data_IF_476587413126
#
_entry.id   IF_476587413126
#
_cell.length_a   1.000
_cell.length_b   1.000
_cell.length_c   1.000
_cell.angle_alpha   90.00
_cell.angle_beta   90.00
_cell.angle_gamma   90.00
#
_symmetry.space_group_name_H-M   'P 1'
#
loop_
_entity.id
_entity.type
_entity.pdbx_description
1 polymer ?
#
# COMPACT_ATOMS: atom_id res chain seq x y z
N UNK A 1 -10.90 11.52 -8.67
CA UNK A 1 -10.06 10.31 -8.25
C UNK A 1 -9.69 10.42 -6.97
N UNK A 2 -8.92 11.57 -6.50
CA UNK A 2 -7.95 11.57 -5.94
C UNK A 2 -8.97 12.16 -4.21
N UNK A 3 -9.95 12.77 -4.83
CA UNK A 3 -10.85 13.25 -3.41
C UNK A 3 -11.54 12.17 -3.35
N UNK A 4 -11.99 11.08 -4.07
CA UNK A 4 -12.69 9.67 -3.35
C UNK A 4 -11.86 8.76 -2.82
N UNK A 5 -10.35 8.75 -3.33
CA UNK A 5 -9.67 7.88 -2.30
C UNK A 5 -9.71 8.30 -0.85
N UNK A 6 -9.53 9.78 -0.61
CA UNK A 6 -9.11 10.27 0.42
C UNK A 6 -10.17 9.67 1.32
N UNK A 7 -11.67 9.66 0.91
CA UNK A 7 -12.80 9.32 2.11
C UNK A 7 -12.95 7.98 2.40
N UNK A 8 -12.29 7.48 1.33
CA UNK A 8 -13.37 5.53 1.25
C UNK A 8 -11.79 5.22 2.04
N UNK A 9 -11.02 5.52 2.03
CA UNK A 9 -9.74 5.27 2.79
C UNK A 9 -9.46 5.48 4.04
N UNK A 10 -10.20 6.28 4.98
CA UNK A 10 -9.61 7.20 6.07
C UNK A 10 -10.70 6.23 7.03
N UNK A 11 -11.94 6.01 6.78
CA UNK A 11 -12.96 4.77 7.61
C UNK A 11 -12.51 3.11 7.86
N UNK A 12 -11.34 3.10 7.07
CA UNK A 12 -10.80 1.67 7.41
C UNK A 12 -9.04 1.81 7.34
N UNK A 13 -8.75 0.75 8.18
CA UNK A 13 -7.27 0.35 7.91
C UNK A 13 -6.76 0.26 6.37
N UNK A 14 -5.58 0.37 6.02
CA UNK A 14 -4.82 0.55 5.31
C UNK A 14 -3.63 -0.96 5.22
N UNK A 15 -4.33 -1.99 6.12
CA UNK A 15 -3.30 -3.17 6.11
C UNK A 15 -4.06 -4.08 6.26
N UNK A 16 -2.96 -5.40 6.53
CA UNK A 16 -3.61 -6.77 6.83
C UNK A 16 -2.72 -7.24 7.06
N UNK A 17 -3.18 -8.60 8.01
CA UNK A 17 -1.89 -9.94 8.43
C UNK A 17 -2.81 -10.83 8.78
N UNK A 18 -1.95 -11.82 9.40
CA UNK A 18 -2.26 -12.80 10.45
C UNK A 18 -1.90 -12.20 11.86
N UNK A 19 -2.92 -12.85 12.53
CA UNK A 19 -2.87 -12.26 13.98
C UNK A 19 -3.07 -13.79 15.14
N UNK A 20 -2.64 -14.50 15.20
CA UNK A 20 -2.16 -16.19 15.29
C UNK A 20 -2.88 -16.50 14.13
N UNK A 21 -3.77 -17.64 14.06
CA UNK A 21 -4.60 -18.09 12.49
C UNK A 21 -5.82 -16.93 11.93
N UNK A 22 -6.08 -15.72 12.49
CA UNK A 22 -6.88 -15.08 12.28
C UNK A 22 -6.87 -13.97 11.26
N UNK A 23 -7.10 -13.86 9.63
CA UNK A 23 -7.00 -12.92 9.00
C UNK A 23 -7.28 -12.00 9.04
N UNK A 24 -6.61 -10.63 9.07
CA UNK A 24 -7.18 -10.00 9.43
C UNK A 24 -6.69 -8.43 8.65
N UNK A 25 -8.25 -8.26 7.77
CA UNK A 25 -8.33 -7.19 6.20
C UNK A 25 -8.99 -5.97 6.62
N UNK A 26 -7.78 -4.81 5.78
CA UNK A 26 -8.64 -3.40 6.27
C UNK A 26 -9.71 -3.32 7.69
N UNK A 27 -8.93 -3.49 8.81
CA UNK A 27 -10.01 -3.43 9.97
C UNK A 27 -10.54 -1.85 10.16
N UNK A 28 -11.68 -1.91 11.09
CA UNK A 28 -12.23 -0.79 11.90
C UNK A 28 -11.33 -0.32 12.43
N UNK A 29 -11.19 1.02 12.87
CA UNK A 29 -10.18 1.27 13.82
C UNK A 29 -11.19 2.05 14.88
N UNK A 30 -10.82 1.56 15.86
CA UNK A 30 -11.26 1.76 17.49
C UNK A 30 -11.15 3.29 18.09
N UNK A 31 -10.22 4.19 17.03
CA UNK A 31 -10.28 5.46 17.50
C UNK A 31 -9.84 6.20 16.09
N UNK A 32 -10.12 7.14 15.77
CA UNK A 32 -9.52 8.28 15.00
C UNK A 32 -9.22 9.24 15.21
N UNK A 33 -8.33 10.14 15.05
CA UNK A 33 -7.85 11.32 15.46
C UNK A 33 -7.13 12.19 14.15
N UNK A 34 -7.94 13.70 13.82
CA UNK A 34 -7.54 13.93 12.88
C UNK A 34 -6.91 15.63 13.26
N UNK A 35 -5.61 15.73 12.34
CA UNK A 35 -4.93 16.87 12.54
C UNK A 35 -4.37 17.43 11.38
N UNK A 36 -4.65 18.72 11.86
CA UNK A 36 -3.93 19.73 10.48
C UNK A 36 -3.11 20.59 10.33
N UNK A 37 -2.07 20.70 9.97
CA UNK A 37 -0.57 21.17 9.10
C UNK A 37 -0.86 22.00 8.27
N UNK A 38 -0.22 23.54 7.97
CA UNK A 38 -0.54 24.00 6.79
C UNK A 38 -0.16 23.15 5.17
N UNK A 39 0.89 22.06 5.22
CA UNK A 39 1.28 20.86 4.06
C UNK A 39 0.29 19.83 3.86
N UNK A 40 -0.08 19.56 5.61
CA UNK A 40 -0.88 18.14 5.24
C UNK A 40 -1.70 17.91 6.54
N UNK A 41 -2.87 16.74 5.98
CA UNK A 41 -4.08 16.74 7.02
C UNK A 41 -3.22 15.32 7.45
N UNK A 42 -3.30 15.00 8.74
CA UNK A 42 -3.18 13.85 9.43
C UNK A 42 -4.21 13.24 9.95
N UNK A 43 -4.22 11.67 9.57
CA UNK A 43 -4.73 10.90 10.60
C UNK A 43 -4.38 9.60 10.92
N UNK A 44 -4.51 9.91 12.54
CA UNK A 44 -4.29 8.93 13.43
C UNK A 44 -5.29 8.15 14.26
N UNK A 45 -4.85 6.82 13.54
CA UNK A 45 -6.11 5.64 13.55
C UNK A 45 -5.45 4.58 14.29
N UNK A 46 -6.23 4.06 16.00
CA UNK A 46 -5.66 3.41 16.51
C UNK A 46 -6.72 1.73 16.35
N UNK A 47 -5.73 0.77 16.71
CA UNK A 47 -6.67 -0.59 16.44
C UNK A 47 -6.00 -1.73 17.66
N UNK A 48 -6.98 -2.11 18.50
CA UNK A 48 -6.29 -3.41 19.46
C UNK A 48 -7.08 -4.28 18.91
N UNK A 49 -5.89 -5.25 19.39
CA UNK A 49 -6.48 -6.86 18.62
C UNK A 49 -5.81 -7.63 20.36
N UNK A 50 -6.76 -8.20 20.65
CA UNK A 50 -7.19 -9.46 22.19
C UNK A 50 -6.17 -8.78 22.90
N UNK A 51 -6.49 -7.23 23.40
CA UNK A 51 -5.94 -6.47 24.66
C UNK A 51 -4.97 -6.45 24.61
N UNK A 52 -4.24 -6.82 23.63
CA UNK A 52 -2.57 -7.05 23.76
C UNK A 52 -1.63 -6.07 22.80
N UNK A 53 -2.25 -6.65 21.82
CA UNK A 53 -1.37 -5.71 20.27
C UNK A 53 -2.16 -4.38 19.79
N UNK A 54 -1.50 -3.14 20.10
CA UNK A 54 -1.83 -2.14 19.85
C UNK A 54 -1.30 -1.98 18.52
N UNK A 55 -2.02 -1.46 16.80
CA UNK A 55 -1.33 -1.09 16.02
C UNK A 55 -1.98 0.42 15.66
N UNK A 56 -0.98 1.37 15.52
CA UNK A 56 -1.06 2.72 14.77
C UNK A 56 -1.08 2.99 13.72
N UNK A 57 -2.03 3.85 12.86
CA UNK A 57 -1.53 3.89 11.65
C UNK A 57 -2.12 5.43 11.26
N UNK A 58 -0.86 6.08 11.31
CA UNK A 58 -0.91 7.27 10.39
C UNK A 58 -0.79 7.60 9.07
N UNK A 59 -2.12 8.32 8.43
CA UNK A 59 -2.55 8.61 7.31
C UNK A 59 -2.28 10.06 6.95
N UNK A 60 -1.18 10.55 6.43
CA UNK A 60 -1.10 11.77 6.03
C UNK A 60 -1.42 11.91 4.60
N UNK A 61 -1.92 13.40 4.30
CA UNK A 61 -3.11 13.33 2.80
C UNK A 61 -2.21 14.87 2.67
N UNK A 62 -0.76 14.94 2.00
CA UNK A 62 -0.24 16.22 1.40
C UNK A 62 -1.28 17.15 0.72
N UNK A 63 -1.27 18.56 0.87
CA UNK A 63 -2.16 19.34 0.61
C UNK A 63 -1.74 19.82 -0.86
N UNK A 64 -0.86 19.98 -1.00
CA UNK A 64 -0.16 20.22 -2.14
C UNK A 64 0.08 19.75 -3.54
N UNK A 65 0.33 18.04 -2.98
CA UNK A 65 0.63 17.18 -4.16
C UNK A 65 -0.37 15.99 -3.67
N UNK A 66 -0.45 15.43 -4.98
CA UNK A 66 -1.64 13.92 -5.03
C UNK A 66 -0.56 12.78 -3.87
N UNK A 67 -0.32 12.92 -3.05
CA UNK A 67 0.59 11.62 -2.11
C UNK A 67 -0.05 11.75 -0.62
N UNK A 68 -0.37 10.72 -0.93
CA UNK A 68 -0.83 10.05 0.54
C UNK A 68 0.56 9.39 1.61
N UNK A 69 1.36 9.52 3.02
CA UNK A 69 2.35 8.41 3.47
C UNK A 69 1.69 7.98 4.36
N UNK A 70 1.56 6.42 4.22
CA UNK A 70 0.87 5.83 5.53
C UNK A 70 2.30 5.46 6.57
N UNK A 71 2.34 5.36 7.56
CA UNK A 71 2.83 4.47 8.80
C UNK A 71 2.29 3.82 9.80
N UNK A 72 2.83 2.42 9.75
CA UNK A 72 2.63 1.31 11.10
C UNK A 72 3.29 1.18 11.89
N UNK A 73 2.67 1.59 13.16
CA UNK A 73 3.13 1.61 14.55
C UNK A 73 2.67 0.02 15.37
N UNK A 74 3.07 -0.71 15.55
CA UNK A 74 2.85 -1.75 16.27
C UNK A 74 3.40 -2.13 17.83
N UNK A 75 3.01 -1.97 18.98
CA UNK A 75 3.20 -2.53 19.99
C UNK A 75 2.36 -3.10 20.84
N UNK A 76 3.21 -4.54 21.38
CA UNK A 76 2.82 -4.92 22.58
C UNK A 76 2.56 -4.12 23.99
N UNK A 77 1.02 -4.26 24.05
CA UNK A 77 0.77 -3.36 25.09
C UNK A 77 0.43 -3.86 26.53
N UNK A 78 0.73 -5.44 26.77
CA UNK A 78 0.61 -6.50 27.92
C UNK A 78 2.37 -6.50 28.23
N UNK A 79 2.52 -7.45 29.38
CA UNK A 79 3.63 -7.98 30.00
C UNK A 79 3.87 -9.14 29.18
N UNK A 80 2.95 -10.06 28.76
CA UNK A 80 2.67 -11.43 28.10
C UNK A 80 2.57 -11.11 26.48
N UNK A 81 3.21 -12.19 25.78
CA UNK A 81 3.73 -12.60 24.63
C UNK A 81 2.38 -12.65 23.70
N UNK A 82 2.33 -11.46 23.03
CA UNK A 82 1.08 -11.20 21.83
C UNK A 82 0.92 -12.98 21.05
N UNK A 83 -0.23 -12.81 20.13
CA UNK A 83 -0.39 -14.01 19.32
C UNK A 83 0.56 -13.65 18.24
N UNK A 84 0.97 -14.52 17.14
CA UNK A 84 1.79 -14.48 16.40
C UNK A 84 1.72 -13.39 15.01
N UNK A 85 2.15 -12.66 14.66
CA UNK A 85 2.35 -11.69 13.50
C UNK A 85 2.61 -12.59 12.29
N UNK A 86 1.84 -12.59 10.80
CA UNK A 86 2.08 -13.28 9.97
C UNK A 86 1.95 -12.27 8.59
N UNK A 87 2.44 -12.62 8.10
CA UNK A 87 2.24 -11.68 6.45
C UNK A 87 1.91 -10.63 6.30
N UNK A 88 2.38 -9.74 7.09
CA UNK A 88 2.09 -8.35 7.22
C UNK A 88 2.04 -7.36 5.89
N UNK A 89 1.21 -7.12 5.41
CA UNK A 89 1.03 -6.11 3.98
C UNK A 89 0.79 -4.60 5.07
N UNK A 90 1.56 -3.91 4.89
CA UNK A 90 1.92 -2.23 5.28
C UNK A 90 0.78 -1.42 4.46
N UNK A 91 0.75 -2.79 3.04
CA UNK A 91 -0.29 -1.19 2.11
C UNK A 91 -1.83 -2.11 1.83
N UNK A 92 -2.52 -2.90 1.75
CA UNK A 92 -3.50 -3.50 1.17
C UNK A 92 -4.58 -2.98 0.84
N UNK A 93 -4.72 -2.43 -0.25
CA UNK A 93 -5.64 -1.27 -0.96
C UNK A 93 -6.48 -2.12 -2.14
N UNK A 94 -7.30 -1.88 -2.70
CA UNK A 94 -8.06 -2.05 -3.86
C UNK A 94 -8.01 -0.53 -4.94
N UNK A 95 -7.07 -0.43 -5.80
CA UNK A 95 -7.51 0.39 -6.53
C UNK A 95 -8.32 0.00 -7.98
N UNK A 96 -9.54 1.24 -7.83
CA UNK A 96 -10.29 1.17 -8.97
C UNK A 96 -9.79 1.70 -10.44
N UNK A 97 -9.85 0.86 -11.21
CA UNK A 97 -8.86 1.27 -12.36
C UNK A 97 -10.30 2.30 -13.52
N UNK A 98 -10.40 3.20 -13.93
CA UNK A 98 -11.24 3.40 -15.03
C UNK A 98 -10.72 2.67 -16.38
N UNK A 99 -11.82 1.92 -16.99
CA UNK A 99 -11.46 1.38 -18.26
C UNK A 99 -11.36 2.09 -19.70
N UNK A 100 -11.53 3.39 -19.28
CA UNK A 100 -11.02 4.32 -20.42
C UNK A 100 -9.71 4.67 -21.01
N UNK A 101 -9.57 3.05 -21.58
CA UNK A 101 -8.10 3.74 -22.79
C UNK A 101 -8.52 4.23 -23.69
N UNK A 102 -8.02 4.93 -24.64
CA UNK A 102 -8.76 5.31 -25.62
C UNK A 102 -8.50 4.89 -26.63
N UNK A 103 -9.60 4.77 -27.23
CA UNK A 103 -9.60 3.53 -28.54
C UNK A 103 -8.37 4.33 -29.64
N UNK A 104 -7.18 3.61 -29.83
CA UNK A 104 -6.18 4.46 -31.01
C UNK A 104 -4.96 4.26 -30.76
N UNK A 105 -4.72 3.18 -29.29
CA UNK A 105 -3.07 2.69 -29.21
C UNK A 105 -3.30 1.37 -29.48
N UNK A 106 -2.09 0.81 -30.16
CA UNK A 106 -2.14 -0.89 -31.05
C UNK A 106 -1.83 -1.87 -29.61
N UNK A 107 -2.08 -1.52 -28.67
CA UNK A 107 -2.59 -2.37 -27.28
C UNK A 107 -3.47 -3.01 -27.64
N UNK A 108 -4.21 -3.65 -28.03
CA UNK A 108 -5.45 -4.01 -27.80
C UNK A 108 -6.38 -4.76 -26.21
N UNK A 109 -5.68 -4.17 -24.73
CA UNK A 109 -5.37 -4.51 -23.64
C UNK A 109 -6.33 -3.70 -23.01
N UNK A 110 -7.99 -4.16 -22.86
CA UNK A 110 -8.06 -3.40 -21.68
C UNK A 110 -8.00 -3.50 -20.35
N UNK A 111 -6.74 -3.55 -19.97
CA UNK A 111 -5.91 -3.91 -18.86
C UNK A 111 -5.25 -2.81 -18.40
N UNK A 112 -5.40 -2.27 -17.15
CA UNK A 112 -4.50 -1.67 -16.30
C UNK A 112 -3.17 -2.34 -16.11
N UNK A 113 -2.24 -1.13 -16.37
CA UNK A 113 -0.73 -1.69 -16.29
C UNK A 113 0.14 -1.04 -15.28
N UNK A 114 1.48 -1.53 -14.75
CA UNK A 114 2.02 -1.24 -13.78
C UNK A 114 3.00 -0.86 -14.62
N UNK A 115 3.71 0.40 -14.35
CA UNK A 115 4.92 0.42 -15.02
C UNK A 115 6.11 0.35 -13.87
N UNK A 116 6.91 -0.17 -14.37
CA UNK A 116 7.50 -0.53 -12.88
C UNK A 116 9.31 -0.35 -13.71
N UNK A 117 10.40 -0.11 -12.83
CA UNK A 117 11.46 -0.38 -13.25
C UNK A 117 12.96 -1.38 -12.67
N UNK A 118 13.80 -1.92 -13.59
CA UNK A 118 14.65 -2.47 -12.86
C UNK A 118 15.90 -1.08 -12.45
N UNK A 119 15.98 -1.53 -10.95
CA UNK A 119 16.89 -0.66 -10.47
C UNK A 119 18.07 -1.82 -10.10
N UNK A 120 19.20 -0.88 -10.32
CA UNK A 120 21.06 -1.52 -10.54
C UNK A 120 21.03 -2.82 -11.25
N UNK A 121 21.06 -2.77 -12.56
CA UNK A 121 21.73 -3.62 -13.63
C UNK A 121 22.87 -3.43 -14.33
N UNK A 122 23.29 -3.86 -14.78
CA UNK A 122 25.16 -3.28 -15.33
C UNK A 122 24.68 -3.13 -17.19
N UNK A 123 23.69 -3.51 -17.75
CA UNK A 123 23.17 -3.94 -18.79
C UNK A 123 22.91 -2.51 -19.54
N UNK A 124 22.55 -2.22 -20.75
CA UNK A 124 21.85 -0.63 -21.29
C UNK A 124 20.39 -0.77 -20.77
N UNK A 125 19.54 -2.24 -20.39
CA UNK A 125 18.06 -2.23 -20.26
C UNK A 125 17.67 -1.55 -18.92
N UNK A 126 18.96 -1.21 -18.11
CA UNK A 126 18.28 -0.92 -16.61
C UNK A 126 17.67 -0.28 -16.16
N UNK A 127 17.05 0.92 -16.36
CA UNK A 127 16.07 2.45 -16.84
C UNK A 127 15.11 2.22 -17.34
N UNK A 128 15.15 1.01 -18.41
CA UNK A 128 14.04 1.31 -19.02
C UNK A 128 12.50 0.75 -18.60
N UNK A 129 11.78 1.20 -18.63
CA UNK A 129 10.52 1.21 -18.01
C UNK A 129 9.58 0.16 -18.67
N UNK A 130 9.24 -1.33 -17.95
CA UNK A 130 8.76 -2.38 -17.59
C UNK A 130 7.35 -1.96 -17.75
N UNK A 131 6.90 -2.33 -18.81
CA UNK A 131 4.94 -2.51 -18.78
C UNK A 131 4.36 -4.16 -17.95
N UNK A 132 4.01 -4.20 -16.94
CA UNK A 132 3.44 -5.31 -16.27
C UNK A 132 1.79 -5.17 -16.81
N UNK A 133 0.65 -5.91 -17.69
CA UNK A 133 -0.74 -5.86 -17.72
C UNK A 133 -0.95 -6.36 -16.70
N UNK A 134 -2.23 -5.98 -15.86
CA UNK A 134 -2.62 -6.49 -14.96
C UNK A 134 -4.29 -7.18 -15.56
N UNK A 135 -4.26 -8.50 -14.90
CA UNK A 135 -5.21 -9.06 -15.49
C UNK A 135 -6.00 -10.13 -14.06
N UNK A 136 -7.38 -10.01 -14.35
CA UNK A 136 -7.83 -10.27 -13.44
C UNK A 136 -7.36 -12.36 -13.00
N UNK A 137 -6.34 -12.64 -13.59
CA UNK A 137 -6.38 -14.15 -13.56
C UNK A 137 -4.37 -14.24 -13.10
N UNK A 138 -3.85 -12.98 -13.16
CA UNK A 138 -2.53 -13.30 -12.73
C UNK A 138 -2.05 -12.26 -11.61
N UNK A 139 -1.31 -13.03 -10.19
CA UNK A 139 -0.88 -12.40 -9.48
C UNK A 139 0.78 -11.71 -9.93
N UNK A 140 1.23 -9.99 -10.24
CA UNK A 140 2.38 -9.84 -9.98
C UNK A 140 2.35 -9.79 -8.69
N UNK A 141 3.97 -10.24 -8.56
CA UNK A 141 4.85 -10.24 -7.21
C UNK A 141 6.47 -9.31 -7.74
N UNK A 142 6.56 -8.05 -6.92
CA UNK A 142 7.73 -7.59 -7.27
C UNK A 142 8.59 -7.64 -5.85
N UNK A 143 9.48 -7.96 -5.81
CA UNK A 143 10.38 -8.42 -4.58
C UNK A 143 12.15 -8.45 -5.40
N UNK A 144 13.18 -7.15 -4.50
CA UNK A 144 14.50 -6.85 -4.67
C UNK A 144 15.09 -8.14 -4.22
N UNK A 145 15.95 -8.56 -5.11
CA UNK A 145 16.81 -9.39 -5.01
C UNK A 145 18.47 -9.85 -4.23
N UNK A 146 18.85 -10.78 -3.12
CA UNK A 146 19.80 -10.29 -2.72
C UNK A 146 19.95 -8.96 -1.21
N UNK A 147 19.38 -8.67 -0.95
CA UNK A 147 18.90 -7.93 0.07
C UNK A 147 19.38 -6.25 0.02
N UNK A 148 19.13 -6.11 -1.38
CA UNK A 148 19.36 -4.78 -1.93
C UNK A 148 17.67 -3.79 -1.85
N UNK A 149 17.83 -2.74 -1.83
CA UNK A 149 16.58 -2.26 -1.89
C UNK A 149 16.13 -1.98 -3.25
N UNK A 150 16.66 -1.94 -3.95
CA UNK A 150 16.61 -2.14 -5.41
C UNK A 150 17.04 -3.10 -6.37
N UNK A 151 17.46 -3.99 -5.97
CA UNK A 151 18.31 -5.20 -7.08
C UNK A 151 17.42 -5.96 -7.53
N UNK A 152 17.03 -5.97 -9.25
CA UNK A 152 16.34 -6.35 -9.95
C UNK A 152 14.89 -5.42 -9.82
N UNK A 153 14.51 -5.00 -9.04
CA UNK A 153 13.22 -4.11 -9.11
C UNK A 153 13.18 -3.03 -8.06
N UNK A 154 12.84 -1.70 -8.60
CA UNK A 154 12.47 -0.13 -7.73
C UNK A 154 11.79 -0.67 -7.12
N UNK A 155 11.72 0.20 -6.04
CA UNK A 155 10.84 0.08 -4.74
C UNK A 155 9.58 0.50 -5.19
N UNK A 156 9.20 1.59 -6.15
CA UNK A 156 8.49 2.11 -6.54
C UNK A 156 7.71 1.76 -8.08
N UNK A 157 6.10 1.93 -8.49
CA UNK A 157 5.85 1.79 -9.21
C UNK A 157 4.91 2.67 -9.99
N UNK A 158 4.39 2.69 -11.40
CA UNK A 158 3.29 3.75 -11.31
C UNK A 158 2.23 2.84 -11.73
N UNK A 159 1.13 3.09 -11.72
CA UNK A 159 -0.52 2.22 -12.26
C UNK A 159 -1.37 3.05 -12.73
#
# INVERSE_FOLDING_TARGET
MFTEFKEKHISKGLFSFYYGDDFIKNPTPDSVERSERKDRISYEKSYLFGNKLQIVETTDVLKDFPVIETRLKIKNQSEENTEKIKDLKTLDIVLETEKDVPSGFPCDNDYAKVIRYRGYAREEEECCPHNDYLSDEKIHSYAPIQARSCDGVMAYFDV
#
